data_IF_105100235845
#
_entry.id   IF_105100235845
#
_cell.length_a   1.000
_cell.length_b   1.000
_cell.length_c   1.000
_cell.angle_alpha   90.00
_cell.angle_beta   90.00
_cell.angle_gamma   90.00
#
_symmetry.space_group_name_H-M   'P 1'
#
loop_
_entity.id
_entity.type
_entity.pdbx_description
1 polymer ?
#
# COMPACT_ATOMS: atom_id res chain seq x y z
N UNK A 1 34.45 0.36 -41.42
CA UNK A 1 35.41 1.91 -41.20
C UNK A 1 36.90 1.05 -41.19
N UNK A 2 38.04 1.93 -42.25
CA UNK A 2 39.62 1.59 -42.41
C UNK A 2 40.28 1.19 -40.74
N UNK A 3 40.75 0.29 -40.93
CA UNK A 3 41.49 -0.30 -39.57
C UNK A 3 42.53 1.00 -39.08
N UNK A 4 42.60 2.36 -39.50
CA UNK A 4 43.28 3.47 -39.20
C UNK A 4 45.10 3.53 -38.89
N UNK A 5 45.40 2.11 -39.61
CA UNK A 5 46.64 1.88 -39.25
C UNK A 5 47.18 2.78 -40.69
N UNK A 6 48.92 3.41 -39.60
CA UNK A 6 49.24 4.62 -41.02
C UNK A 6 50.79 3.84 -40.94
N UNK A 7 51.10 3.27 -42.44
CA UNK A 7 51.92 3.26 -42.83
C UNK A 7 52.91 3.99 -43.36
N UNK A 8 54.46 4.46 -42.96
CA UNK A 8 55.35 5.39 -43.38
C UNK A 8 56.86 4.48 -44.42
N UNK A 9 57.42 5.39 -44.90
CA UNK A 9 58.38 4.89 -45.86
C UNK A 9 59.22 5.41 -45.13
N UNK A 10 60.65 5.35 -44.70
CA UNK A 10 61.81 6.36 -44.68
C UNK A 10 62.42 6.93 -45.81
N UNK A 11 63.19 7.60 -45.64
CA UNK A 11 64.29 8.21 -47.29
C UNK A 11 65.25 6.92 -47.67
N UNK A 12 65.42 6.40 -46.31
CA UNK A 12 66.05 4.72 -46.72
C UNK A 12 65.60 3.50 -47.02
N UNK A 13 64.41 3.82 -47.64
CA UNK A 13 63.41 2.43 -47.97
C UNK A 13 63.27 1.97 -47.01
N UNK A 14 62.83 1.95 -46.20
CA UNK A 14 62.21 1.10 -44.74
C UNK A 14 61.16 1.30 -44.18
N UNK A 15 60.03 0.20 -44.48
CA UNK A 15 58.44 0.61 -44.24
C UNK A 15 58.18 0.18 -42.43
N UNK A 16 57.58 1.22 -42.01
CA UNK A 16 56.84 1.66 -40.83
C UNK A 16 55.68 1.12 -40.70
N UNK A 17 55.23 0.62 -39.81
CA UNK A 17 53.75 0.68 -39.48
C UNK A 17 53.44 0.54 -37.97
N UNK A 18 52.71 2.00 -37.90
CA UNK A 18 51.86 2.38 -36.24
C UNK A 18 50.62 2.20 -36.63
N UNK A 19 50.45 1.31 -35.54
CA UNK A 19 49.06 0.92 -34.89
C UNK A 19 48.25 1.77 -34.14
N UNK A 20 47.47 2.59 -34.02
CA UNK A 20 47.41 3.27 -33.09
C UNK A 20 46.85 2.25 -32.01
N UNK A 21 47.45 2.64 -30.36
CA UNK A 21 47.50 2.16 -29.87
C UNK A 21 45.60 2.36 -28.59
N UNK A 22 45.00 3.02 -28.95
CA UNK A 22 44.00 3.74 -28.63
C UNK A 22 42.39 3.10 -28.95
N UNK A 23 42.17 2.32 -29.99
CA UNK A 23 40.87 1.41 -29.60
C UNK A 23 40.47 1.26 -28.68
N UNK A 24 41.29 0.23 -28.01
CA UNK A 24 40.97 -0.03 -26.72
C UNK A 24 40.74 0.57 -25.64
N UNK A 25 40.73 1.47 -26.12
CA UNK A 25 41.14 2.94 -24.60
C UNK A 25 39.45 3.77 -24.84
N UNK A 26 38.68 3.15 -25.71
CA UNK A 26 37.50 4.21 -25.49
C UNK A 26 36.12 3.30 -25.86
N UNK A 27 36.45 2.06 -25.99
CA UNK A 27 35.41 0.89 -25.95
C UNK A 27 34.79 0.56 -24.30
N UNK A 28 35.20 1.21 -23.44
CA UNK A 28 34.41 1.12 -22.27
C UNK A 28 33.66 1.91 -21.66
N UNK A 29 32.43 1.84 -21.92
CA UNK A 29 31.76 2.88 -21.16
C UNK A 29 31.63 2.52 -19.91
N UNK A 30 31.57 3.81 -19.01
CA UNK A 30 32.08 4.33 -17.78
C UNK A 30 30.95 3.72 -16.93
N UNK A 31 31.78 2.72 -16.36
CA UNK A 31 30.53 2.22 -14.87
C UNK A 31 29.51 2.99 -14.60
N UNK A 32 28.08 3.00 -14.27
CA UNK A 32 27.35 3.86 -14.26
C UNK A 32 27.10 4.33 -12.33
N UNK A 33 27.65 5.98 -12.37
CA UNK A 33 27.92 6.37 -11.07
C UNK A 33 26.45 5.52 -10.15
N UNK A 34 27.35 5.23 -8.97
CA UNK A 34 27.05 4.99 -7.69
C UNK A 34 25.33 5.34 -7.40
N UNK A 35 24.79 4.59 -6.81
CA UNK A 35 23.07 4.85 -6.88
C UNK A 35 22.78 5.88 -6.50
N UNK A 36 21.62 7.08 -7.28
CA UNK A 36 21.71 8.52 -7.44
C UNK A 36 21.07 8.53 -6.03
N UNK A 37 20.63 9.56 -4.82
CA UNK A 37 19.90 10.09 -3.48
C UNK A 37 18.62 9.68 -3.86
N UNK A 38 18.28 9.55 -5.22
CA UNK A 38 16.62 9.10 -5.59
C UNK A 38 16.21 7.68 -5.24
N UNK A 39 17.37 6.92 -5.68
CA UNK A 39 17.03 5.34 -5.70
C UNK A 39 17.54 4.67 -4.35
N UNK A 40 17.98 5.79 -3.65
CA UNK A 40 18.07 5.45 -2.12
C UNK A 40 17.06 6.24 -1.49
N UNK A 41 16.66 6.84 -1.88
CA UNK A 41 15.05 7.11 -0.98
C UNK A 41 13.98 6.37 -1.42
N UNK A 42 14.17 5.84 -2.49
CA UNK A 42 13.10 4.93 -3.25
C UNK A 42 13.16 3.76 -2.17
N UNK A 43 14.87 3.13 -2.16
CA UNK A 43 14.83 1.43 -1.72
C UNK A 43 14.91 1.72 -0.50
N UNK A 44 14.52 3.14 0.24
CA UNK A 44 14.24 3.46 1.89
C UNK A 44 12.90 2.93 2.01
N UNK A 45 12.45 4.10 0.88
CA UNK A 45 10.93 3.84 1.17
C UNK A 45 10.09 2.27 1.08
N UNK A 46 10.36 1.37 -0.27
CA UNK A 46 10.49 0.15 -0.57
C UNK A 46 10.62 -0.72 0.98
N UNK A 47 11.74 -0.76 1.22
CA UNK A 47 12.06 -1.32 2.55
C UNK A 47 10.75 -1.10 3.70
N UNK A 48 10.81 0.37 3.84
CA UNK A 48 9.68 0.68 5.23
C UNK A 48 8.11 0.10 4.49
N UNK A 49 8.26 0.28 3.61
CA UNK A 49 6.31 -0.83 3.08
C UNK A 49 6.75 -2.33 3.16
N UNK A 50 7.72 -2.35 2.48
CA UNK A 50 7.54 -4.20 3.12
C UNK A 50 7.76 -4.63 4.19
N UNK A 51 8.36 -3.63 5.33
CA UNK A 51 8.24 -3.93 6.79
C UNK A 51 6.81 -4.00 7.34
N UNK A 52 6.10 -2.97 6.86
CA UNK A 52 4.60 -2.37 7.42
C UNK A 52 3.69 -3.72 6.75
N UNK A 53 4.05 -3.71 5.41
CA UNK A 53 3.27 -5.11 5.13
C UNK A 53 3.43 -6.02 5.66
N UNK A 54 4.48 -6.90 5.84
CA UNK A 54 4.80 -8.19 7.24
C UNK A 54 4.42 -7.66 8.45
N UNK A 55 4.18 -6.89 8.73
CA UNK A 55 3.85 -6.32 10.12
C UNK A 55 2.45 -6.46 10.00
N UNK A 56 1.45 -5.61 9.09
CA UNK A 56 0.00 -5.85 8.93
C UNK A 56 -0.39 -7.30 8.64
N UNK A 57 0.37 -8.19 7.96
CA UNK A 57 -0.04 -9.62 8.05
C UNK A 57 -0.19 -10.03 9.32
N UNK A 58 1.01 -9.85 9.87
CA UNK A 58 1.12 -10.57 11.25
C UNK A 58 -0.56 -10.13 12.43
N UNK A 59 -0.60 -9.07 12.27
CA UNK A 59 -1.50 -7.95 12.91
C UNK A 59 -2.81 -8.12 12.60
N UNK A 60 -3.29 -9.12 11.58
CA UNK A 60 -4.20 -9.18 10.67
C UNK A 60 -5.39 -9.03 11.58
N UNK A 61 -5.56 -10.13 12.38
CA UNK A 61 -6.60 -10.31 13.24
C UNK A 61 -6.76 -9.18 14.67
N UNK A 62 -5.81 -8.80 15.01
CA UNK A 62 -5.92 -7.32 15.84
C UNK A 62 -6.01 -6.23 14.86
N UNK A 63 -6.17 -6.19 13.69
CA UNK A 63 -6.38 -4.88 12.54
C UNK A 63 -8.49 -4.74 12.74
N UNK A 64 -8.67 -6.66 12.51
CA UNK A 64 -9.97 -6.62 11.70
C UNK A 64 -11.04 -6.69 13.33
N UNK A 65 -10.15 -7.02 14.86
CA UNK A 65 -10.88 -6.46 15.82
C UNK A 65 -10.75 -5.18 16.68
N UNK A 66 -10.04 -4.07 15.90
CA UNK A 66 -9.75 -2.92 15.90
C UNK A 66 -10.87 -1.99 14.79
N UNK A 67 -10.74 -2.54 14.04
CA UNK A 67 -12.08 -2.07 12.73
C UNK A 67 -13.61 -2.52 13.09
N UNK A 68 -13.77 -3.90 13.37
CA UNK A 68 -14.92 -3.42 13.92
C UNK A 68 -15.63 -3.25 15.32
N UNK A 69 -14.39 -3.05 16.31
CA UNK A 69 -14.71 -1.91 17.07
C UNK A 69 -14.67 -0.49 16.97
N UNK A 70 -14.72 -0.39 15.73
CA UNK A 70 -14.59 0.96 15.14
C UNK A 70 -16.18 0.93 14.76
N UNK A 71 -16.23 -0.07 13.85
CA UNK A 71 -17.64 0.41 13.28
C UNK A 71 -18.57 -0.12 14.24
N UNK A 72 -18.54 -0.51 15.22
CA UNK A 72 -19.94 -0.79 16.08
C UNK A 72 -20.07 0.67 16.79
N UNK A 73 -19.04 1.31 17.33
CA UNK A 73 -19.03 2.65 18.05
C UNK A 73 -19.86 3.60 17.20
N UNK A 74 -19.32 3.90 15.74
CA UNK A 74 -19.91 4.56 14.38
C UNK A 74 -21.33 4.20 14.55
N UNK A 75 -21.79 2.75 14.45
CA UNK A 75 -23.04 2.34 14.22
C UNK A 75 -23.88 3.00 15.83
N UNK A 76 -23.40 3.18 16.65
CA UNK A 76 -23.99 3.52 18.05
C UNK A 76 -24.42 5.32 18.17
N UNK A 77 -23.59 5.84 17.20
CA UNK A 77 -23.22 7.08 17.44
C UNK A 77 -24.46 7.49 16.15
N UNK A 78 -24.18 6.89 14.95
CA UNK A 78 -25.48 7.10 14.17
C UNK A 78 -27.10 6.43 14.95
N UNK A 79 -26.85 5.47 15.68
CA UNK A 79 -28.27 4.72 15.87
C UNK A 79 -28.84 6.41 17.18
N UNK A 80 -28.05 6.11 17.82
CA UNK A 80 -28.03 7.64 18.92
C UNK A 80 -28.67 8.80 18.05
N UNK A 81 -28.12 9.23 17.09
CA UNK A 81 -28.20 10.40 16.38
C UNK A 81 -29.59 10.23 15.66
N UNK A 82 -29.72 9.16 14.71
CA UNK A 82 -31.48 8.90 14.20
C UNK A 82 -32.16 8.89 15.56
N UNK A 83 -31.83 8.58 16.75
CA UNK A 83 -32.79 8.43 17.89
C UNK A 83 -33.28 10.26 18.16
N UNK A 84 -32.12 10.85 18.42
CA UNK A 84 -32.27 12.55 18.56
C UNK A 84 -33.15 12.71 17.51
N UNK A 85 -33.01 12.43 16.19
CA UNK A 85 -33.45 13.18 15.26
C UNK A 85 -35.27 12.67 15.18
N UNK A 86 -35.59 11.77 15.44
CA UNK A 86 -36.98 11.05 15.64
C UNK A 86 -37.68 11.74 16.69
N UNK A 87 -36.59 12.49 17.90
CA UNK A 87 -37.17 13.55 18.84
C UNK A 87 -37.15 14.37 18.60
N UNK A 88 -36.33 15.10 17.75
CA UNK A 88 -36.61 16.80 17.60
C UNK A 88 -37.91 17.09 16.54
N UNK A 89 -37.63 15.91 15.53
CA UNK A 89 -38.87 16.29 14.25
C UNK A 89 -39.68 15.22 14.50
N UNK A 90 -40.50 14.26 15.41
CA UNK A 90 -41.52 13.38 15.37
C UNK A 90 -41.69 13.77 16.82
N UNK A 91 -41.50 13.53 17.63
CA UNK A 91 -41.71 13.80 19.19
C UNK A 91 -42.70 12.40 19.60
N UNK A 92 -42.72 11.61 18.71
CA UNK A 92 -43.60 10.01 19.16
C UNK A 92 -42.39 9.00 18.52
N UNK A 93 -43.02 7.91 19.18
CA UNK A 93 -42.17 6.54 18.82
C UNK A 93 -42.56 5.97 17.36
N UNK A 94 -41.56 5.64 16.47
CA UNK A 94 -41.50 5.51 14.84
C UNK A 94 -42.61 3.96 15.38
N UNK A 95 -43.32 3.98 14.21
CA UNK A 95 -44.53 2.57 13.92
C UNK A 95 -43.68 2.38 12.65
N UNK A 96 -42.79 2.48 12.06
CA UNK A 96 -42.08 1.62 11.03
C UNK A 96 -41.64 0.09 11.33
N UNK A 97 -41.83 -0.87 10.87
CA UNK A 97 -41.31 -2.09 11.05
C UNK A 97 -40.00 -2.51 10.60
N UNK A 98 -39.17 -1.58 9.93
CA UNK A 98 -37.93 -1.88 9.08
C UNK A 98 -36.97 -1.19 10.45
N UNK A 99 -37.07 -0.43 10.96
CA UNK A 99 -36.49 0.89 12.02
C UNK A 99 -37.11 1.18 13.66
N UNK A 100 -37.12 -0.49 14.10
CA UNK A 100 -38.09 -0.81 15.30
C UNK A 100 -36.83 -0.20 16.67
N UNK A 101 -35.55 -0.23 16.23
CA UNK A 101 -34.30 -0.24 17.32
C UNK A 101 -34.03 1.58 17.49
N UNK A 102 -34.74 2.29 16.32
CA UNK A 102 -34.91 4.05 16.65
C UNK A 102 -35.60 4.36 18.11
N UNK A 103 -36.60 3.73 18.63
CA UNK A 103 -37.26 3.75 19.25
C UNK A 103 -36.68 2.78 21.09
N UNK A 104 -35.39 1.68 20.74
CA UNK A 104 -34.73 1.86 22.30
C UNK A 104 -34.15 2.43 22.72
N UNK A 105 -33.78 2.58 23.95
CA UNK A 105 -32.69 3.45 24.81
C UNK A 105 -31.44 3.75 23.85
N UNK A 106 -31.18 5.30 24.40
CA UNK A 106 -29.62 5.19 23.89
C UNK A 106 -28.65 4.32 24.66
N UNK A 107 -27.79 3.96 23.34
CA UNK A 107 -26.41 3.25 23.85
C UNK A 107 -25.53 4.19 24.13
N UNK A 108 -24.51 3.76 25.00
CA UNK A 108 -23.38 4.07 25.24
C UNK A 108 -22.18 4.29 24.27
N UNK A 109 -21.82 5.19 24.13
CA UNK A 109 -20.97 5.55 22.75
C UNK A 109 -19.69 4.56 23.28
N UNK A 110 -19.37 4.52 24.32
CA UNK A 110 -18.12 3.85 24.62
C UNK A 110 -18.24 2.22 24.68
N UNK A 111 -17.53 1.75 24.48
CA UNK A 111 -17.03 0.50 24.59
C UNK A 111 -16.23 -0.49 25.23
N UNK A 112 -17.49 -1.43 26.35
CA UNK A 112 -15.96 -2.14 27.52
C UNK A 112 -15.09 -2.73 26.68
N UNK A 113 -13.78 -2.82 27.80
CA UNK A 113 -12.23 -3.00 27.15
C UNK A 113 -12.49 -4.77 26.80
N UNK A 114 -13.58 -5.73 27.24
CA UNK A 114 -13.94 -7.09 26.99
C UNK A 114 -15.07 -7.00 25.27
N UNK A 115 -15.01 -6.13 25.46
CA UNK A 115 -16.40 -6.41 23.95
C UNK A 115 -15.56 -7.22 22.82
N UNK A 116 -16.43 -7.80 22.23
CA UNK A 116 -16.37 -9.04 20.95
C UNK A 116 -17.02 -8.57 20.09
N UNK A 117 -16.95 -8.48 18.42
CA UNK A 117 -17.81 -8.67 17.54
C UNK A 117 -18.78 -9.67 17.40
N UNK A 118 -20.01 -9.56 17.41
CA UNK A 118 -20.98 -10.66 17.36
C UNK A 118 -20.50 -11.40 16.27
N UNK A 119 -21.03 -13.05 16.84
CA UNK A 119 -20.48 -13.91 15.89
C UNK A 119 -21.42 -13.67 14.22
N UNK A 120 -20.76 -14.04 13.51
CA UNK A 120 -21.14 -13.77 12.09
C UNK A 120 -22.27 -15.05 11.94
N UNK A 121 -23.44 -14.70 11.50
CA UNK A 121 -24.19 -15.77 11.03
C UNK A 121 -23.97 -17.05 10.32
N UNK A 122 -24.22 -17.89 10.27
CA UNK A 122 -23.92 -19.31 9.45
C UNK A 122 -24.51 -18.52 7.98
N UNK A 123 -23.88 -18.73 6.97
CA UNK A 123 -24.46 -19.00 5.44
C UNK A 123 -25.46 -20.27 5.51
N UNK A 124 -27.32 -19.76 4.79
CA UNK A 124 -28.02 -20.88 4.65
C UNK A 124 -27.62 -21.32 3.74
N UNK A 125 -27.42 -22.85 4.10
CA UNK A 125 -27.13 -24.24 2.91
C UNK A 125 -27.91 -23.57 1.64
N UNK A 126 -26.36 -23.84 0.42
CA UNK A 126 -27.56 -23.48 -0.66
C UNK A 126 -28.42 -24.42 -1.49
N UNK A 127 -29.78 -23.66 -1.80
CA UNK A 127 -31.08 -24.13 -2.15
C UNK A 127 -30.52 -25.43 -2.84
N UNK A 128 -31.22 -26.89 -2.71
CA UNK A 128 -30.89 -27.64 -3.51
C UNK A 128 -32.01 -27.10 -4.48
N UNK A 129 -30.69 -27.52 -6.25
CA UNK A 129 -30.97 -27.10 -7.42
C UNK A 129 -32.53 -27.88 -7.86
#
# INVERSE_FOLDING_TARGET
MPDGIVIWTSPTGKTYRTVPAGAELISNPAPRRSRTRADERAARIARARNRNHVQRRANAAEQEMRRARKAEIEARKFRNHMRDMLFLFKGEPSTSPFCTWVNDPRESEELPPDWRPPPVPPLPDDPPF
#
